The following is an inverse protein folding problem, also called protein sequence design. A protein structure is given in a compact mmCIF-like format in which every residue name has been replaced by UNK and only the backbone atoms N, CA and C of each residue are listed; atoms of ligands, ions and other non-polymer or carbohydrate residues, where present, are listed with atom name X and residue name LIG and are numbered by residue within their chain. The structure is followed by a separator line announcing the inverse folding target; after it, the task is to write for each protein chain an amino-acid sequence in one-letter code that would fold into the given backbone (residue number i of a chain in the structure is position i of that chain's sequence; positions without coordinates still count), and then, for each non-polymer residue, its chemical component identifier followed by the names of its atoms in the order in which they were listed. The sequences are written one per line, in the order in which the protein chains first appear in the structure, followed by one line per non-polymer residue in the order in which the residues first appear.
data_IF_772850211290
#
_entry.id   IF_772850211290
#
_cell.length_a   1.000
_cell.length_b   1.000
_cell.length_c   1.000
_cell.angle_alpha   90.00
_cell.angle_beta   90.00
_cell.angle_gamma   90.00
#
_symmetry.space_group_name_H-M   'P 1'
#
loop_
_entity.id
_entity.type
_entity.pdbx_description
1 polymer ?
#
# COMPACT_ATOMS: atom_id res chain seq x y z
N UNK A 1 19.37 24.54 21.04
CA UNK A 1 18.75 26.59 21.82
C UNK A 1 20.19 27.26 21.92
N UNK A 2 20.08 28.21 21.08
CA UNK A 2 21.34 29.22 20.47
C UNK A 2 22.11 29.63 21.24
N UNK A 3 21.09 29.77 22.80
CA UNK A 3 21.72 29.89 24.30
C UNK A 3 22.87 28.70 24.25
N UNK A 4 22.38 27.77 24.17
CA UNK A 4 23.60 26.53 24.75
C UNK A 4 24.83 26.24 23.91
N UNK A 5 24.51 27.22 22.78
CA UNK A 5 25.66 26.65 21.46
C UNK A 5 26.13 27.81 21.88
N UNK A 6 26.16 29.47 22.30
CA UNK A 6 27.20 30.38 22.49
C UNK A 6 27.78 30.15 23.71
N UNK A 7 27.14 29.75 24.41
CA UNK A 7 28.13 28.84 25.41
C UNK A 7 28.96 27.56 25.46
N UNK A 8 28.68 27.03 24.35
CA UNK A 8 29.51 26.20 23.72
C UNK A 8 30.90 26.45 22.75
N UNK A 9 30.49 27.71 22.54
CA UNK A 9 31.69 28.83 21.72
C UNK A 9 32.64 29.25 22.72
N UNK A 10 31.82 29.79 23.99
CA UNK A 10 32.37 30.77 24.71
C UNK A 10 32.35 31.97 24.60
N UNK A 11 31.18 32.29 23.95
CA UNK A 11 30.99 33.67 23.33
C UNK A 11 29.84 34.06 24.43
N UNK A 12 29.93 35.30 24.96
CA UNK A 12 29.01 36.14 25.82
C UNK A 12 27.51 36.20 24.98
N UNK A 13 26.42 35.14 25.31
CA UNK A 13 25.34 35.39 24.65
C UNK A 13 24.48 37.04 25.39
N UNK A 14 24.32 37.90 24.87
CA UNK A 14 23.91 39.27 24.66
C UNK A 14 22.00 38.71 23.82
N UNK A 15 21.24 39.30 25.29
CA UNK A 15 19.55 39.19 24.88
C UNK A 15 19.28 39.65 23.89
N UNK A 16 20.25 41.09 23.22
CA UNK A 16 19.00 41.89 23.15
C UNK A 16 19.86 41.89 21.55
N UNK A 17 20.93 41.35 21.37
CA UNK A 17 21.80 40.86 19.93
C UNK A 17 21.07 39.56 19.48
N UNK A 18 20.49 38.93 20.60
CA UNK A 18 19.71 37.43 20.12
C UNK A 18 18.08 37.95 19.70
N UNK A 19 17.62 38.91 20.22
CA UNK A 19 16.73 40.03 19.89
C UNK A 19 15.87 40.09 18.56
N UNK A 20 17.40 40.83 18.17
CA UNK A 20 17.79 41.78 17.10
C UNK A 20 18.05 40.62 15.79
N UNK A 21 18.47 39.36 16.17
CA UNK A 21 18.76 38.40 14.74
C UNK A 21 17.57 37.57 14.69
N UNK A 22 16.66 37.46 15.64
CA UNK A 22 15.06 37.01 15.81
C UNK A 22 14.28 37.59 14.92
N UNK A 23 14.56 38.81 15.21
CA UNK A 23 13.39 40.01 14.58
C UNK A 23 13.93 40.24 13.08
N UNK A 24 15.39 40.03 12.91
CA UNK A 24 15.74 40.14 10.88
C UNK A 24 15.65 38.91 10.29
N UNK A 25 15.63 37.43 11.21
CA UNK A 25 15.43 36.51 10.40
C UNK A 25 13.75 36.41 10.42
N UNK A 26 12.93 36.83 11.40
CA UNK A 26 11.18 36.73 11.04
C UNK A 26 11.11 37.76 9.45
N UNK A 27 11.15 38.94 9.88
CA UNK A 27 11.23 39.68 8.45
C UNK A 27 11.72 39.22 7.50
N UNK A 28 13.01 38.43 6.87
CA UNK A 28 13.54 37.38 5.91
C UNK A 28 12.43 36.31 5.76
N UNK A 29 12.35 35.44 6.62
CA UNK A 29 11.39 34.60 6.54
C UNK A 29 9.67 34.97 5.68
N UNK A 30 9.08 36.43 6.38
CA UNK A 30 7.94 36.95 5.96
C UNK A 30 8.40 37.37 4.11
N UNK A 31 9.26 38.01 4.16
CA UNK A 31 9.62 38.76 2.55
C UNK A 31 9.57 36.98 2.05
N UNK A 32 10.33 36.47 2.49
CA UNK A 32 10.64 34.98 1.26
C UNK A 32 8.79 34.39 1.50
N UNK A 33 8.25 34.64 2.13
CA UNK A 33 6.76 33.61 2.17
C UNK A 33 6.06 34.87 1.03
N UNK A 34 6.21 36.17 1.25
CA UNK A 34 5.25 37.29 0.18
C UNK A 34 5.90 36.95 -0.89
N UNK A 35 7.22 36.66 -0.71
CA UNK A 35 7.79 36.58 -2.59
C UNK A 35 7.86 35.63 -3.55
N UNK A 36 7.23 34.10 -2.57
CA UNK A 36 6.59 33.41 -2.82
C UNK A 36 5.34 33.11 -3.31
N UNK A 37 4.49 34.25 -2.67
CA UNK A 37 3.06 34.52 -3.02
C UNK A 37 3.02 35.36 -3.92
N UNK A 38 3.72 36.15 -4.21
CA UNK A 38 4.35 37.19 -5.55
C UNK A 38 4.55 37.11 -6.74
N UNK A 39 4.90 35.62 -6.53
CA UNK A 39 5.65 34.84 -7.90
C UNK A 39 4.03 34.58 -8.14
N UNK A 40 4.03 35.44 -9.64
CA UNK A 40 2.79 34.66 -10.49
C UNK A 40 3.15 33.71 -11.32
N UNK A 41 1.89 32.64 -10.65
CA UNK A 41 2.20 31.32 -11.51
C UNK A 41 2.19 31.80 -12.65
N UNK A 42 2.82 31.23 -13.91
CA UNK A 42 2.77 31.19 -15.33
C UNK A 42 1.33 31.37 -15.28
N UNK A 43 0.85 31.92 -16.67
CA UNK A 43 -0.67 31.79 -17.05
C UNK A 43 -0.77 30.73 -17.66
N UNK A 44 -1.31 29.62 -17.25
CA UNK A 44 -1.41 28.06 -18.00
C UNK A 44 -2.65 28.50 -17.87
N UNK A 45 -3.06 27.45 -19.07
CA UNK A 45 -4.29 27.27 -19.81
C UNK A 45 -5.23 26.59 -18.89
N UNK A 46 -6.92 27.20 -18.74
CA UNK A 46 -7.37 26.52 -17.89
C UNK A 46 -8.00 25.06 -18.13
N UNK A 47 -7.62 24.72 -19.68
CA UNK A 47 -7.34 23.00 -19.88
C UNK A 47 -6.62 22.85 -20.70
N UNK A 48 -5.76 21.50 -20.49
CA UNK A 48 -4.95 20.85 -21.12
C UNK A 48 -5.94 19.83 -22.27
N UNK A 49 -4.85 20.41 -23.59
CA UNK A 49 -5.71 19.54 -24.63
C UNK A 49 -5.49 18.32 -24.53
N UNK A 50 -4.20 17.52 -23.87
CA UNK A 50 -4.72 16.09 -23.73
C UNK A 50 -5.50 15.71 -23.14
N UNK A 51 -6.40 16.02 -22.06
CA UNK A 51 -7.51 15.79 -21.03
C UNK A 51 -8.47 15.55 -21.93
N UNK A 52 -8.87 16.63 -22.53
CA UNK A 52 -9.93 16.47 -24.01
C UNK A 52 -9.97 15.42 -24.49
N UNK A 53 -8.79 14.80 -24.97
CA UNK A 53 -8.61 13.64 -25.97
C UNK A 53 -8.18 12.33 -25.10
N UNK A 54 -7.98 12.32 -23.69
CA UNK A 54 -7.76 11.40 -22.98
C UNK A 54 -7.98 9.84 -23.16
N UNK A 55 -9.78 9.67 -23.70
CA UNK A 55 -10.13 8.91 -24.35
C UNK A 55 -9.69 8.01 -25.23
N UNK A 56 -8.85 9.18 -26.46
CA UNK A 56 -7.91 8.48 -27.85
C UNK A 56 -6.94 8.14 -27.37
N UNK A 57 -6.42 8.59 -26.01
CA UNK A 57 -4.53 8.87 -26.20
C UNK A 57 -4.87 6.97 -24.56
N UNK A 58 -5.81 6.38 -24.20
CA UNK A 58 -5.74 5.51 -23.45
C UNK A 58 -5.38 5.61 -22.21
N UNK A 59 -5.24 6.60 -21.39
CA UNK A 59 -4.90 6.74 -19.70
C UNK A 59 -5.63 5.49 -19.09
N UNK A 60 -7.37 5.64 -19.49
CA UNK A 60 -7.92 4.95 -19.06
C UNK A 60 -7.90 3.42 -19.71
N UNK A 61 -7.59 3.21 -20.85
CA UNK A 61 -7.37 1.55 -21.51
C UNK A 61 -6.32 1.33 -21.30
N UNK A 62 -5.29 1.68 -20.36
CA UNK A 62 -3.91 1.02 -20.07
C UNK A 62 -4.88 0.03 -18.79
N UNK A 63 -5.26 1.22 -18.09
CA UNK A 63 -6.36 -0.14 -16.37
C UNK A 63 -6.94 -0.64 -16.91
N UNK A 64 -8.08 -0.54 -17.94
CA UNK A 64 -9.03 -1.48 -18.34
C UNK A 64 -8.20 -2.61 -19.15
N UNK A 65 -7.84 -2.40 -19.76
CA UNK A 65 -6.73 -3.60 -20.45
C UNK A 65 -6.25 -4.58 -18.68
N UNK A 66 -5.60 -3.87 -18.20
CA UNK A 66 -5.01 -4.97 -16.98
C UNK A 66 -6.27 -5.60 -16.16
N UNK A 67 -6.96 -4.85 -16.15
CA UNK A 67 -8.02 -5.59 -15.12
C UNK A 67 -8.84 -6.44 -16.24
N UNK A 68 -9.14 -6.75 -17.46
CA UNK A 68 -9.35 -7.65 -18.42
C UNK A 68 -8.39 -8.52 -18.39
N UNK A 69 -7.01 -8.67 -18.23
CA UNK A 69 -5.99 -9.76 -18.15
C UNK A 69 -6.06 -10.63 -17.13
N UNK A 70 -6.68 -10.03 -15.91
CA UNK A 70 -6.91 -10.81 -14.17
C UNK A 70 -7.81 -11.78 -14.78
N UNK A 71 -7.05 -13.15 -14.42
CA UNK A 71 -7.68 -14.47 -14.74
C UNK A 71 -8.89 -14.32 -13.66
N UNK A 72 -10.51 -14.79 -14.22
CA UNK A 72 -11.37 -14.91 -13.13
C UNK A 72 -11.05 -15.83 -11.70
N UNK A 73 -10.81 -15.71 -10.26
CA UNK A 73 -10.13 -16.39 -9.62
C UNK A 73 -11.42 -17.07 -9.17
N UNK A 74 -12.62 -16.69 -9.06
CA UNK A 74 -13.84 -17.28 -8.60
C UNK A 74 -14.35 -18.43 -9.85
N UNK A 75 -13.66 -18.44 -10.93
CA UNK A 75 -14.02 -19.77 -11.71
C UNK A 75 -13.52 -21.18 -11.57
N UNK A 76 -15.13 -22.16 -10.94
CA UNK A 76 -14.34 -23.19 -10.52
C UNK A 76 -14.66 -22.92 -9.37
N UNK A 77 -14.97 -22.48 -8.42
CA UNK A 77 -15.49 -22.19 -6.69
C UNK A 77 -16.94 -22.27 -6.71
N UNK A 78 -17.17 -23.46 -6.04
CA UNK A 78 -18.63 -23.72 -5.92
C UNK A 78 -18.65 -23.10 -4.33
N UNK A 79 -19.97 -22.31 -4.15
CA UNK A 79 -20.72 -21.73 -2.99
C UNK A 79 -21.02 -23.02 -2.36
N UNK A 80 -20.13 -22.94 -0.60
CA UNK A 80 -20.64 -23.98 0.30
C UNK A 80 -21.70 -24.37 0.82
N UNK A 81 -22.89 -23.52 0.29
CA UNK A 81 -24.01 -24.00 0.07
C UNK A 81 -24.70 -25.03 -0.70
N UNK A 82 -23.91 -25.54 -2.05
CA UNK A 82 -24.05 -25.51 -2.76
C UNK A 82 -23.23 -26.96 -3.17
N UNK A 83 -22.07 -27.33 -2.11
CA UNK A 83 -21.46 -28.48 -2.14
C UNK A 83 -22.28 -29.84 -1.42
N UNK A 84 -21.72 -30.50 -1.95
CA UNK A 84 -22.54 -31.91 -1.91
C UNK A 84 -21.69 -32.50 -0.40
N UNK A 85 -20.51 -32.40 -0.01
CA UNK A 85 -19.17 -32.88 1.06
C UNK A 85 -19.31 -31.03 1.83
N UNK A 86 -19.93 -30.98 3.01
CA UNK A 86 -19.52 -29.66 3.91
C UNK A 86 -18.25 -29.69 5.12
N UNK A 87 -17.72 -31.18 5.13
CA UNK A 87 -16.92 -31.17 6.14
C UNK A 87 -15.42 -30.28 5.58
N UNK A 88 -14.72 -30.63 6.28
CA UNK A 88 -13.61 -29.57 6.34
C UNK A 88 -12.56 -30.66 5.59
N UNK A 89 -11.84 -29.64 4.94
CA UNK A 89 -10.27 -31.14 4.27
C UNK A 89 -9.89 -31.67 4.81
N UNK A 90 -9.58 -31.39 6.51
CA UNK A 90 -8.76 -32.01 7.08
C UNK A 90 -9.37 -33.34 7.76
N UNK A 91 -10.59 -33.16 7.56
CA UNK A 91 -11.67 -34.03 8.56
C UNK A 91 -11.71 -35.08 7.51
N UNK A 92 -11.86 -34.67 5.91
CA UNK A 92 -11.77 -35.79 4.85
C UNK A 92 -10.59 -36.47 4.30
N UNK A 93 -9.66 -35.79 4.82
CA UNK A 93 -8.41 -36.24 4.34
C UNK A 93 -7.84 -37.24 5.82
N UNK A 94 -8.08 -36.92 7.42
CA UNK A 94 -8.11 -38.14 7.84
C UNK A 94 -9.17 -39.45 8.18
N UNK A 95 -10.24 -39.42 7.50
CA UNK A 95 -11.10 -40.27 7.20
C UNK A 95 -10.38 -41.29 5.37
N UNK A 96 -10.46 -40.64 4.71
CA UNK A 96 -9.48 -41.58 3.15
C UNK A 96 -8.42 -42.12 4.14
N UNK A 97 -7.19 -41.46 4.82
CA UNK A 97 -6.18 -42.56 5.54
C UNK A 97 -6.51 -43.35 6.18
N UNK A 98 -7.91 -43.19 7.00
CA UNK A 98 -8.23 -44.39 8.30
C UNK A 98 -9.10 -45.42 7.14
N UNK A 99 -9.52 -44.96 6.27
CA UNK A 99 -10.19 -46.07 5.18
C UNK A 99 -9.08 -46.97 4.05
N UNK A 100 -7.78 -46.38 4.17
CA UNK A 100 -6.95 -46.50 3.57
C UNK A 100 -5.95 -47.75 4.01
N UNK A 101 -6.12 -47.59 5.48
CA UNK A 101 -5.27 -48.69 6.54
C UNK A 101 -6.23 -50.09 7.14
N UNK A 102 -7.53 -49.43 6.94
CA UNK A 102 -8.24 -50.76 7.22
C UNK A 102 -8.72 -51.67 6.23
N UNK A 103 -8.95 -51.08 5.24
CA UNK A 103 -8.78 -51.58 3.95
C UNK A 103 -7.34 -52.51 3.54
N UNK A 104 -6.38 -52.22 3.55
CA UNK A 104 -5.01 -52.63 3.96
C UNK A 104 -5.07 -53.83 4.72
N UNK A 105 -5.44 -53.53 6.32
CA UNK A 105 -5.31 -54.43 7.48
C UNK A 105 -6.46 -55.61 7.07
N UNK A 106 -7.70 -55.39 6.32
CA UNK A 106 -8.69 -56.60 5.95
C UNK A 106 -7.88 -57.47 4.72
N UNK A 107 -7.03 -56.53 3.69
CA UNK A 107 -6.54 -57.25 2.95
C UNK A 107 -5.04 -58.11 2.97
N UNK A 108 -4.68 -57.77 4.04
CA UNK A 108 -3.94 -58.72 5.10
C UNK A 108 -3.90 -59.80 5.60
N UNK A 109 -5.23 -59.64 6.51
CA UNK A 109 -6.07 -60.56 7.37
C UNK A 109 -6.95 -61.52 6.39
N UNK A 110 -7.24 -61.27 5.19
CA UNK A 110 -8.11 -62.22 4.57
C UNK A 110 -6.52 -63.27 3.48
N UNK A 111 -5.25 -62.95 2.99
CA UNK A 111 -4.44 -63.33 2.58
C UNK A 111 -3.56 -63.99 3.07
N UNK A 112 -3.99 -63.83 4.85
CA UNK A 112 -3.48 -64.86 5.94
C UNK A 112 -3.97 -66.08 6.27
N UNK A 113 -5.67 -66.47 6.01
CA UNK A 113 -6.35 -67.29 6.08
C UNK A 113 -6.20 -68.57 5.27
N UNK A 114 -5.23 -68.83 3.99
CA UNK A 114 -5.28 -69.67 3.29
C UNK A 114 -4.01 -70.76 3.21
#
# INVERSE_FOLDING_TARGET
DEELEAYRKGEEWDPQKAEERRRWKEQAALETEEASRAQKRPASPSSNYRDKYSHLIGTSAAKDAAHTLQANQSYGCVPVANKRDTRSIEEAMNEIRAKKRQKKDEEEGAGSSV
#
